data_IF_042682664909
#
_entry.id   IF_042682664909
#
_cell.length_a   1.000
_cell.length_b   1.000
_cell.length_c   1.000
_cell.angle_alpha   90.00
_cell.angle_beta   90.00
_cell.angle_gamma   90.00
#
_symmetry.space_group_name_H-M   'P 1'
#
loop_
_entity.id
_entity.type
_entity.pdbx_description
1 polymer ?
#
# COMPACT_ATOMS: atom_id res chain seq x y z
N UNK A 1 17.25 -3.25 -2.30
CA UNK A 1 18.88 -3.13 -2.46
C UNK A 1 18.97 -4.05 -0.78
N UNK A 2 18.87 -2.81 0.07
CA UNK A 2 18.97 -2.65 2.08
C UNK A 2 17.96 -4.41 2.18
N UNK A 3 16.99 -4.73 1.46
CA UNK A 3 16.02 -5.53 1.47
C UNK A 3 16.73 -7.32 0.99
N UNK A 4 17.58 -7.29 0.28
CA UNK A 4 17.55 -8.12 -0.58
C UNK A 4 18.94 -8.42 0.08
N UNK A 5 20.30 -7.99 0.55
CA UNK A 5 21.17 -7.72 1.19
C UNK A 5 20.76 -8.73 2.46
N UNK A 6 19.51 -8.43 3.11
CA UNK A 6 19.30 -8.43 4.90
C UNK A 6 18.66 -9.87 4.58
N UNK A 7 18.33 -10.46 3.59
CA UNK A 7 17.67 -11.68 3.05
C UNK A 7 18.66 -12.55 2.59
N UNK A 8 19.91 -12.58 2.24
CA UNK A 8 21.14 -13.00 1.65
C UNK A 8 22.18 -13.17 3.02
N UNK A 9 21.86 -12.24 4.14
CA UNK A 9 22.67 -12.37 5.51
C UNK A 9 21.64 -13.36 6.42
N UNK A 10 20.54 -13.91 6.19
CA UNK A 10 19.65 -15.01 7.15
C UNK A 10 19.02 -14.56 8.27
N UNK A 11 19.02 -12.88 7.79
CA UNK A 11 18.12 -11.60 8.74
C UNK A 11 16.63 -11.60 8.60
N UNK A 12 15.77 -13.25 7.89
CA UNK A 12 14.76 -12.86 7.19
C UNK A 12 13.41 -12.18 8.35
N UNK A 13 13.97 -12.80 9.47
CA UNK A 13 12.88 -12.46 10.76
C UNK A 13 12.97 -11.05 11.04
N UNK A 14 13.67 -10.45 10.97
CA UNK A 14 14.25 -9.14 11.45
C UNK A 14 13.58 -8.58 9.99
N UNK A 15 13.69 -8.94 9.07
CA UNK A 15 13.44 -7.43 7.77
C UNK A 15 11.57 -7.83 7.83
N UNK A 16 11.31 -8.95 8.48
CA UNK A 16 9.58 -8.77 8.81
C UNK A 16 8.77 -7.59 9.20
N UNK A 17 9.43 -6.98 10.42
CA UNK A 17 9.20 -6.20 10.98
C UNK A 17 10.03 -4.92 10.47
N UNK A 18 11.08 -4.69 10.12
CA UNK A 18 11.78 -3.35 9.74
C UNK A 18 11.69 -2.77 8.59
N UNK A 19 10.88 -4.07 7.76
CA UNK A 19 10.27 -3.28 6.02
C UNK A 19 9.04 -3.05 6.13
N UNK A 20 8.25 -3.11 6.76
CA UNK A 20 7.09 -2.11 7.06
C UNK A 20 7.52 -1.15 8.07
N UNK A 21 8.12 -1.21 9.00
CA UNK A 21 8.37 -0.13 9.39
C UNK A 21 9.70 1.12 9.02
N UNK A 22 10.57 0.62 8.24
CA UNK A 22 11.20 1.33 6.98
C UNK A 22 10.58 2.17 5.78
N UNK A 23 9.68 1.29 5.28
CA UNK A 23 8.87 1.66 4.36
C UNK A 23 7.73 2.99 4.44
N UNK A 24 7.05 3.25 6.40
CA UNK A 24 6.33 3.98 6.55
C UNK A 24 7.37 4.71 7.17
N UNK A 25 8.35 5.24 7.78
CA UNK A 25 9.53 6.13 7.61
C UNK A 25 9.50 6.47 6.69
N UNK A 26 10.24 6.14 5.62
CA UNK A 26 10.10 6.69 4.33
C UNK A 26 8.96 7.22 4.06
N UNK A 27 7.64 6.64 3.68
CA UNK A 27 6.70 6.99 3.44
C UNK A 27 5.66 8.67 3.61
N UNK A 28 6.17 8.90 5.27
CA UNK A 28 6.09 9.82 5.77
C UNK A 28 6.94 11.13 5.43
N UNK A 29 8.47 10.90 5.49
CA UNK A 29 9.42 11.54 4.77
C UNK A 29 9.07 12.15 3.31
N UNK A 30 8.70 10.97 2.40
CA UNK A 30 8.11 11.53 0.97
C UNK A 30 6.55 11.86 1.06
N UNK A 31 5.89 12.17 2.02
CA UNK A 31 4.58 12.63 2.16
C UNK A 31 4.63 14.20 2.48
N UNK A 32 5.90 14.79 3.28
CA UNK A 32 6.03 16.06 3.70
C UNK A 32 6.69 16.90 2.57
N UNK A 33 7.79 15.96 2.04
CA UNK A 33 8.77 16.33 1.29
C UNK A 33 8.74 16.66 0.27
N UNK A 34 8.53 15.92 -0.59
CA UNK A 34 8.61 15.31 -1.99
C UNK A 34 6.79 14.45 -2.04
N UNK A 35 6.23 15.04 -2.32
CA UNK A 35 4.44 14.25 -2.28
C UNK A 35 4.38 13.81 -3.92
N UNK A 36 5.02 14.28 -4.84
CA UNK A 36 4.54 13.19 -6.41
C UNK A 36 5.34 12.11 -5.72
N UNK A 37 6.78 12.38 -5.58
CA UNK A 37 7.35 10.84 -5.08
C UNK A 37 7.19 10.04 -4.20
N UNK A 38 6.03 10.97 -3.64
CA UNK A 38 5.30 9.74 -2.24
C UNK A 38 4.35 8.78 -3.26
N UNK A 39 3.46 9.73 -4.03
CA UNK A 39 2.53 8.69 -4.75
C UNK A 39 3.39 7.24 -5.55
N UNK A 40 4.38 7.89 -6.17
CA UNK A 40 5.21 6.87 -6.83
C UNK A 40 5.94 5.67 -6.15
N UNK A 41 6.00 6.08 -5.08
CA UNK A 41 6.37 5.27 -4.14
C UNK A 41 5.42 4.55 -3.58
N UNK A 42 4.07 4.86 -2.89
CA UNK A 42 3.11 3.94 -2.71
C UNK A 42 2.86 2.78 -3.33
N UNK A 43 2.90 3.25 -4.80
CA UNK A 43 2.13 2.62 -5.98
C UNK A 43 3.53 1.55 -6.07
N UNK A 44 4.80 1.66 -6.28
CA UNK A 44 6.05 0.88 -5.87
C UNK A 44 6.07 -0.42 -5.42
N UNK A 45 5.26 0.33 -3.97
CA UNK A 45 5.00 -0.52 -2.56
C UNK A 45 4.09 -1.64 -2.72
N UNK A 46 3.46 -1.15 -3.02
CA UNK A 46 1.89 -2.23 -3.84
C UNK A 46 2.00 -3.13 -4.87
N UNK A 47 3.04 -2.82 -5.77
CA UNK A 47 3.41 -3.93 -6.46
C UNK A 47 4.63 -4.56 -6.13
N UNK A 48 5.72 -3.96 -5.34
CA UNK A 48 6.66 -5.15 -5.13
C UNK A 48 6.47 -5.86 -3.64
N UNK A 49 5.93 -5.68 -2.62
CA UNK A 49 5.17 -5.95 -1.72
C UNK A 49 5.11 -7.53 -1.42
N UNK A 50 4.25 -8.22 -2.22
CA UNK A 50 3.97 -9.50 -2.64
C UNK A 50 5.56 -10.46 -3.03
N UNK A 51 6.39 -9.69 -3.52
CA UNK A 51 7.72 -10.17 -4.16
C UNK A 51 8.78 -10.37 -2.94
N UNK A 52 8.74 -9.36 -2.04
CA UNK A 52 9.38 -8.88 -0.90
C UNK A 52 8.88 -9.92 0.18
N UNK A 53 7.49 -10.18 0.45
CA UNK A 53 7.15 -11.72 1.55
C UNK A 53 7.73 -12.83 0.65
N UNK A 54 7.82 -13.42 -0.55
CA UNK A 54 8.06 -14.70 -0.98
C UNK A 54 9.44 -14.58 -0.31
N UNK A 55 10.37 -13.74 -0.72
CA UNK A 55 12.06 -13.84 -0.47
C UNK A 55 12.14 -13.71 0.85
N UNK A 56 11.33 -13.22 1.45
CA UNK A 56 11.43 -13.31 2.87
C UNK A 56 10.99 -14.64 3.53
N UNK A 57 9.67 -15.35 3.27
CA UNK A 57 9.28 -16.67 3.58
C UNK A 57 10.09 -17.81 2.59
N UNK A 58 11.19 -17.33 1.85
CA UNK A 58 11.97 -18.48 1.24
C UNK A 58 12.85 -18.73 2.29
N UNK A 59 13.09 -17.76 2.91
CA UNK A 59 14.30 -17.88 3.92
C UNK A 59 13.90 -18.38 5.54
N UNK A 60 12.50 -17.79 5.93
CA UNK A 60 12.45 -17.57 7.34
C UNK A 60 11.22 -18.47 7.62
N UNK A 61 10.83 -19.31 6.17
CA UNK A 61 9.38 -20.22 6.38
C UNK A 61 8.31 -19.17 5.76
N UNK A 62 6.82 -19.54 6.22
CA UNK A 62 6.11 -19.08 5.67
C UNK A 62 5.51 -18.94 7.10
N UNK A 63 4.64 -17.82 7.02
CA UNK A 63 4.37 -17.12 8.27
C UNK A 63 2.63 -16.37 7.22
N UNK A 64 1.49 -16.76 8.21
CA UNK A 64 0.17 -16.19 8.18
C UNK A 64 -0.30 -15.78 9.02
N UNK A 65 -0.82 -14.97 9.59
CA UNK A 65 -0.45 -13.37 8.58
C UNK A 65 0.67 -12.93 8.66
N UNK A 66 1.43 -12.46 7.76
CA UNK A 66 2.71 -12.01 7.28
C UNK A 66 2.74 -10.24 7.67
N UNK A 67 3.34 -9.62 8.64
CA UNK A 67 3.38 -8.25 8.52
C UNK A 67 4.01 -7.61 7.40
N UNK A 68 4.80 -8.28 6.61
CA UNK A 68 5.22 -7.42 5.38
C UNK A 68 4.19 -6.90 4.62
N UNK A 69 2.81 -7.49 4.57
CA UNK A 69 1.78 -6.82 3.77
C UNK A 69 1.44 -6.27 4.45
N UNK A 70 1.39 -5.55 5.95
CA UNK A 70 1.21 -4.33 6.03
C UNK A 70 2.12 -3.22 6.04
N UNK A 71 2.69 -3.47 5.20
CA UNK A 71 3.72 -2.21 4.34
C UNK A 71 3.15 -1.15 3.67
N UNK A 72 2.46 -1.73 2.49
CA UNK A 72 1.57 -1.03 2.29
C UNK A 72 0.35 0.04 2.31
N UNK A 73 -0.83 -0.70 3.00
CA UNK A 73 -1.64 0.04 3.73
C UNK A 73 -1.30 0.74 5.16
N UNK A 74 0.09 0.54 5.59
CA UNK A 74 0.40 1.90 6.47
C UNK A 74 0.85 3.20 5.57
N UNK A 75 1.64 2.84 4.54
CA UNK A 75 2.46 4.00 3.85
C UNK A 75 1.14 5.14 3.01
N UNK A 76 -0.09 4.12 2.59
CA UNK A 76 -1.03 4.34 2.24
C UNK A 76 -1.96 5.26 3.16
N UNK A 77 -2.42 4.93 4.59
CA UNK A 77 -2.79 5.48 5.41
C UNK A 77 -2.30 6.80 5.65
N UNK A 78 -0.65 7.09 5.60
CA UNK A 78 -0.74 8.45 6.04
C UNK A 78 -1.42 10.09 4.82
N UNK A 79 -2.39 9.08 4.02
CA UNK A 79 -2.73 10.12 3.22
C UNK A 79 -4.16 10.57 4.12
N UNK A 80 -4.58 9.91 5.28
CA UNK A 80 -5.28 9.77 6.26
C UNK A 80 -5.13 11.61 6.68
N UNK A 81 -3.58 11.87 6.88
CA UNK A 81 -3.79 13.42 7.26
C UNK A 81 -4.21 14.38 6.35
N UNK A 82 -4.28 14.02 4.87
CA UNK A 82 -4.73 15.35 3.94
C UNK A 82 -6.06 14.90 4.32
N UNK A 83 -6.79 13.90 4.37
CA UNK A 83 -8.43 13.95 5.05
C UNK A 83 -8.87 14.73 6.48
N UNK A 84 -7.83 14.76 7.15
CA UNK A 84 -8.32 15.78 8.56
C UNK A 84 -7.47 17.28 8.25
N UNK A 85 -7.01 17.28 7.26
CA UNK A 85 -6.51 18.84 7.25
C UNK A 85 -7.87 19.35 5.98
N UNK A 86 -8.32 18.16 5.07
CA UNK A 86 -9.27 19.12 4.39
C UNK A 86 -10.85 18.83 5.09
N UNK A 87 -11.00 18.20 5.87
CA UNK A 87 -12.15 17.53 6.06
C UNK A 87 -13.57 18.62 6.30
N UNK A 88 -13.02 19.84 6.58
CA UNK A 88 -13.66 21.59 7.27
C UNK A 88 -14.63 21.69 5.19
N UNK A 89 -13.47 21.01 4.83
CA UNK A 89 -13.80 21.75 3.47
C UNK A 89 -13.99 21.05 1.96
N UNK A 90 -13.99 19.83 2.78
CA UNK A 90 -14.42 18.56 1.73
C UNK A 90 -15.89 18.83 0.98
N UNK A 91 -16.89 18.54 1.96
CA UNK A 91 -18.25 18.69 1.17
C UNK A 91 -18.32 19.82 -0.06
N UNK A 92 -17.56 21.13 0.28
CA UNK A 92 -17.50 22.03 -0.65
C UNK A 92 -16.13 21.99 -2.09
N UNK A 93 -15.80 20.84 -2.49
CA UNK A 93 -14.50 20.63 -2.88
C UNK A 93 -14.83 19.46 -4.04
N UNK A 94 -16.17 18.68 -4.10
CA UNK A 94 -16.48 17.59 -4.57
C UNK A 94 -16.18 16.41 -3.53
N UNK A 95 -15.51 16.66 -2.37
CA UNK A 95 -15.28 15.37 -1.73
C UNK A 95 -16.68 14.43 -0.77
N UNK A 96 -17.67 14.92 -1.51
CA UNK A 96 -18.86 14.16 -0.91
C UNK A 96 -19.02 12.71 -1.30
N UNK A 97 -18.72 12.16 -2.46
CA UNK A 97 -18.82 10.65 -2.46
C UNK A 97 -17.90 9.78 -1.97
N UNK A 98 -16.30 10.38 -1.46
CA UNK A 98 -15.43 10.16 -0.62
C UNK A 98 -16.47 10.22 0.71
N UNK A 99 -16.91 11.03 1.40
CA UNK A 99 -17.29 11.09 2.53
C UNK A 99 -17.94 10.45 2.77
N UNK A 100 -18.88 9.76 2.05
CA UNK A 100 -20.23 8.82 1.95
C UNK A 100 -19.69 7.48 1.94
N UNK A 101 -18.53 7.22 0.84
CA UNK A 101 -17.62 5.93 1.17
C UNK A 101 -16.75 5.73 2.40
N UNK A 102 -16.45 7.02 2.97
CA UNK A 102 -15.89 6.64 4.48
C UNK A 102 -17.28 6.20 4.84
N UNK A 103 -18.03 6.71 5.60
CA UNK A 103 -19.55 6.60 6.23
C UNK A 103 -19.46 5.23 6.30
N UNK A 104 -19.65 4.62 4.90
CA UNK A 104 -20.01 3.38 4.41
C UNK A 104 -19.08 2.03 5.01
N UNK A 105 -17.74 2.45 5.30
CA UNK A 105 -16.50 1.90 5.87
C UNK A 105 -16.52 1.50 7.08
N UNK A 106 -16.98 2.57 7.56
CA UNK A 106 -17.10 2.88 9.09
C UNK A 106 -18.66 2.18 9.61
N UNK A 107 -19.26 2.33 8.66
CA UNK A 107 -20.49 1.58 9.14
C UNK A 107 -19.89 -0.01 8.93
N UNK A 108 -19.49 -0.38 7.99
CA UNK A 108 -19.30 -1.87 8.25
C UNK A 108 -18.60 -2.36 8.97
N UNK A 109 -17.14 -1.21 9.53
CA UNK A 109 -16.56 -1.78 10.88
C UNK A 109 -17.62 -1.58 11.57
N UNK A 110 -17.97 -0.80 11.96
CA UNK A 110 -18.89 -1.27 13.58
C UNK A 110 -20.00 -2.25 13.53
N UNK A 111 -20.78 -2.93 12.35
CA UNK A 111 -21.08 -4.01 12.29
C UNK A 111 -20.14 -5.42 12.53
N UNK A 112 -18.72 -5.59 12.19
CA UNK A 112 -17.72 -6.13 12.42
C UNK A 112 -17.38 -6.22 13.45
N UNK A 113 -17.33 -5.25 14.36
CA UNK A 113 -17.37 -5.16 15.96
C UNK A 113 -18.11 -6.10 16.45
N UNK A 114 -19.40 -6.15 16.23
CA UNK A 114 -21.09 -6.95 17.22
C UNK A 114 -20.57 -7.79 16.27
N UNK A 115 -20.29 -8.72 15.04
CA UNK A 115 -20.28 -10.34 14.60
C UNK A 115 -19.18 -10.85 14.71
N UNK A 116 -17.74 -10.10 14.40
CA UNK A 116 -16.71 -11.07 14.78
C UNK A 116 -15.28 -10.27 15.52
N UNK A 117 -14.55 -10.38 15.76
CA UNK A 117 -13.46 -10.41 16.78
C UNK A 117 -12.66 -8.73 16.16
N UNK A 118 -12.25 -8.18 16.85
CA UNK A 118 -11.56 -7.00 17.18
C UNK A 118 -10.42 -6.87 16.01
N UNK A 119 -10.01 -7.74 15.96
CA UNK A 119 -8.57 -7.45 14.98
C UNK A 119 -9.02 -8.12 13.93
N UNK A 120 -10.29 -9.00 13.36
CA UNK A 120 -10.87 -9.14 12.26
C UNK A 120 -11.17 -7.72 11.09
N UNK A 121 -12.12 -6.72 12.40
CA UNK A 121 -12.78 -6.01 12.21
C UNK A 121 -11.46 -5.05 11.47
N UNK A 122 -10.24 -4.78 12.08
CA UNK A 122 -9.26 -3.66 12.02
C UNK A 122 -8.73 -4.31 11.01
N UNK A 123 -8.15 -5.45 10.24
CA UNK A 123 -7.37 -6.10 9.28
C UNK A 123 -8.45 -5.36 7.72
N UNK A 124 -9.82 -6.16 8.05
CA UNK A 124 -10.85 -5.46 7.10
C UNK A 124 -10.90 -4.30 7.14
N UNK A 125 -10.83 -3.24 7.73
CA UNK A 125 -10.58 -1.84 8.23
C UNK A 125 -9.11 -1.36 6.93
N UNK A 126 -8.16 -2.26 7.55
CA UNK A 126 -6.79 -1.82 6.80
C UNK A 126 -7.28 -2.37 5.05
N UNK A 127 -7.83 -3.12 4.44
CA UNK A 127 -8.11 -3.45 3.19
C UNK A 127 -8.98 -2.27 2.63
N UNK A 128 -9.68 -1.67 3.05
CA UNK A 128 -10.35 -0.73 2.05
C UNK A 128 -10.58 0.62 2.66
N UNK A 129 -10.10 1.35 4.02
CA UNK A 129 -9.74 2.25 3.90
C UNK A 129 -8.58 3.07 3.44
N UNK A 130 -7.25 2.55 3.62
CA UNK A 130 -5.93 3.18 2.79
C UNK A 130 -6.50 3.22 1.36
N UNK A 131 -7.17 2.35 0.06
CA UNK A 131 -7.28 3.21 -1.27
C UNK A 131 -8.32 3.98 -0.90
N UNK A 132 -9.55 4.17 -0.61
CA UNK A 132 -10.15 5.82 -0.21
C UNK A 132 -9.66 6.31 0.15
N UNK A 133 -8.73 6.50 1.05
CA UNK A 133 -7.46 7.86 1.68
C UNK A 133 -6.41 8.28 0.25
N UNK A 134 -6.46 7.07 -0.28
CA UNK A 134 -5.44 7.77 -1.51
C UNK A 134 -5.97 7.96 -2.47
N UNK A 135 -7.65 8.01 -2.72
CA UNK A 135 -8.01 8.59 -4.14
C UNK A 135 -8.59 9.93 -3.77
N UNK A 136 -8.72 10.18 -1.70
CA UNK A 136 -9.07 11.35 -1.63
C UNK A 136 -7.91 12.16 -1.57
N UNK A 137 -6.50 11.92 -1.34
CA UNK A 137 -5.53 12.40 -1.59
C UNK A 137 -5.44 13.53 -2.70
N UNK A 138 -5.27 12.01 -3.43
CA UNK A 138 -5.55 12.29 -5.51
C UNK A 138 -6.43 13.06 -5.50
N UNK A 139 -7.58 13.17 -5.36
CA UNK A 139 -8.42 14.05 -5.58
C UNK A 139 -8.92 15.91 -5.62
N UNK A 140 -8.07 15.98 -3.73
CA UNK A 140 -7.58 17.52 -3.39
C UNK A 140 -6.58 17.96 -4.14
N UNK A 141 -5.52 17.00 -4.45
CA UNK A 141 -4.46 17.20 -4.86
C UNK A 141 -4.53 17.35 -6.42
N UNK A 142 -5.26 17.35 -7.20
CA UNK A 142 -5.66 16.92 -8.35
C UNK A 142 -4.63 18.13 -9.60
N UNK A 143 -4.76 19.68 -8.91
CA UNK A 143 -4.53 20.56 -9.97
C UNK A 143 -3.04 20.59 -10.21
N UNK A 144 -2.57 20.25 -8.83
CA UNK A 144 -1.27 19.75 -8.66
C UNK A 144 0.02 18.72 -8.94
N UNK A 145 -1.17 17.70 -9.16
CA UNK A 145 -0.30 16.56 -10.01
C UNK A 145 -0.78 16.35 -11.58
N UNK A 146 -1.66 17.22 -12.00
CA UNK A 146 -1.88 17.29 -13.45
C UNK A 146 -0.90 17.91 -13.94
N UNK A 147 0.13 18.42 -13.23
CA UNK A 147 1.37 18.99 -14.40
C UNK A 147 2.94 18.13 -14.28
N UNK A 148 2.62 16.70 -13.17
CA UNK A 148 3.49 15.82 -13.12
C UNK A 148 2.48 14.55 -13.43
N UNK A 149 1.54 14.42 -14.56
CA UNK A 149 0.74 13.19 -15.06
C UNK A 149 1.48 12.24 -15.70
N UNK A 150 2.40 12.91 -16.50
CA UNK A 150 3.33 12.05 -17.55
C UNK A 150 4.25 11.55 -16.45
N UNK A 151 5.16 12.02 -15.75
CA UNK A 151 5.96 11.05 -14.96
C UNK A 151 5.39 10.05 -14.39
N UNK A 152 3.83 10.39 -13.77
CA UNK A 152 3.06 9.81 -12.59
C UNK A 152 2.49 8.71 -13.50
N UNK A 153 2.08 8.67 -14.75
CA UNK A 153 1.59 7.46 -15.67
C UNK A 153 3.20 6.53 -16.15
N UNK A 154 4.13 7.32 -16.22
CA UNK A 154 5.15 6.59 -16.72
C UNK A 154 5.66 5.48 -15.53
N UNK A 155 5.37 6.03 -13.93
CA UNK A 155 6.18 5.40 -12.99
C UNK A 155 4.96 3.46 -12.73
N UNK A 156 3.97 4.38 -12.93
CA UNK A 156 2.74 3.44 -13.01
C UNK A 156 2.90 2.08 -13.65
N UNK A 157 3.35 2.79 -14.88
CA UNK A 157 3.37 1.62 -16.11
C UNK A 157 4.26 0.79 -16.27
N UNK A 158 5.56 1.39 -15.47
CA UNK A 158 6.70 0.52 -15.51
C UNK A 158 6.29 -0.71 -14.16
N UNK A 159 5.70 0.14 -13.13
CA UNK A 159 5.68 -0.72 -12.28
C UNK A 159 4.55 -2.49 -12.82
N UNK A 160 3.29 -1.84 -13.67
CA UNK A 160 2.70 -3.07 -13.98
C UNK A 160 3.51 -3.73 -14.92
N UNK A 161 4.28 -3.56 -15.46
CA UNK A 161 5.08 -3.97 -16.95
C UNK A 161 6.03 -4.86 -15.61
N UNK A 162 6.88 -4.27 -15.06
CA UNK A 162 7.62 -5.22 -14.52
C UNK A 162 7.03 -6.52 -13.69
N UNK A 163 5.80 -6.21 -13.07
CA UNK A 163 5.47 -7.07 -12.33
C UNK A 163 4.07 -8.28 -13.14
N UNK A 164 3.97 -7.67 -14.43
CA UNK A 164 3.50 -8.39 -15.20
C UNK A 164 4.23 -9.86 -15.88
N UNK A 165 5.74 -8.88 -16.56
CA UNK A 165 6.55 -9.77 -16.53
C UNK A 165 7.23 -10.77 -15.70
N UNK A 166 7.76 -10.37 -14.47
CA UNK A 166 7.59 -11.28 -13.07
C UNK A 166 6.24 -12.34 -13.67
N UNK A 167 5.18 -12.11 -13.16
CA UNK A 167 4.00 -13.47 -13.01
C UNK A 167 4.46 -13.66 -14.13
N UNK A 168 4.17 -13.23 -15.68
CA UNK A 168 4.19 -14.53 -16.70
C UNK A 168 5.90 -15.71 -16.43
N UNK A 169 6.34 -14.71 -16.14
CA UNK A 169 8.35 -15.60 -16.01
C UNK A 169 8.17 -16.74 -15.11
N UNK A 170 7.10 -16.17 -13.79
CA UNK A 170 6.67 -17.44 -12.64
C UNK A 170 6.00 -18.30 -13.31
N UNK A 171 4.65 -17.59 -13.63
CA UNK A 171 3.66 -18.92 -14.60
C UNK A 171 4.39 -20.25 -15.52
N UNK A 172 5.30 -19.96 -16.27
CA UNK A 172 6.12 -20.55 -16.98
C UNK A 172 7.13 -21.10 -16.76
N UNK A 173 7.42 -20.65 -15.51
CA UNK A 173 8.72 -21.36 -14.90
C UNK A 173 8.09 -22.84 -13.81
N UNK A 174 6.71 -22.60 -13.30
CA UNK A 174 6.09 -23.05 -12.21
C UNK A 174 5.32 -24.37 -13.04
N UNK A 175 4.86 -23.47 -14.37
CA UNK A 175 3.58 -24.48 -15.04
C UNK A 175 4.47 -25.69 -15.82
N UNK A 176 5.71 -25.08 -15.98
CA UNK A 176 6.47 -26.63 -16.56
C UNK A 176 7.32 -27.54 -15.99
N UNK A 177 7.03 -27.62 -14.63
CA UNK A 177 7.95 -28.13 -13.86
C UNK A 177 6.43 -29.00 -13.13
N UNK A 178 5.36 -28.87 -13.70
CA UNK A 178 3.86 -29.53 -13.27
C UNK A 178 3.29 -30.90 -14.13
N UNK A 179 4.29 -30.90 -15.58
CA UNK A 179 4.00 -31.93 -16.33
C UNK A 179 5.70 -32.32 -16.37
#
# INVERSE_FOLDING_TARGET
>A
IITALGTFAGAGSLLRLLFPAGAFAVGLLLYFRYPILYIGFTWWLWFITPLVRRLIDYQSGWQDPSPVLLAPPLVTMICGLTLFRHLPTAYSRGGLPFLMCFTSVFYGFMLSLVKSSVAGGLLALLDWLPPLLFGFHLSVNWRQYLAYRQNLQRTFLWGVLVMGAYGLWQYLTTGAAAD
#
